data_IF_603085985050
#
_entry.id   IF_603085985050
#
_cell.length_a   1.000
_cell.length_b   1.000
_cell.length_c   1.000
_cell.angle_alpha   90.00
_cell.angle_beta   90.00
_cell.angle_gamma   90.00
#
_symmetry.space_group_name_H-M   'P 1'
#
loop_
_entity.id
_entity.type
_entity.pdbx_description
1 polymer ?
#
# COMPACT_ATOMS: atom_id res chain seq x y z
N UNK A 1 -44.08 43.48 -34.80
CA UNK A 1 -44.75 41.66 -34.52
C UNK A 1 -44.21 40.96 -35.81
N UNK A 2 -43.00 40.64 -35.07
CA UNK A 2 -42.36 39.29 -34.75
C UNK A 2 -42.33 38.28 -36.10
N UNK A 3 -41.38 37.97 -36.26
CA UNK A 3 -40.34 36.68 -36.55
C UNK A 3 -39.38 36.59 -35.74
N UNK A 4 -39.38 35.84 -34.80
CA UNK A 4 -37.91 35.44 -33.88
C UNK A 4 -37.70 34.10 -34.44
N UNK A 5 -36.62 33.98 -35.17
CA UNK A 5 -35.99 32.39 -34.99
C UNK A 5 -34.04 32.58 -34.66
N UNK A 6 -33.75 32.73 -33.45
CA UNK A 6 -32.65 32.05 -32.68
C UNK A 6 -31.64 31.87 -33.33
N UNK A 7 -30.77 32.28 -33.76
CA UNK A 7 -29.39 31.40 -33.68
C UNK A 7 -28.93 30.83 -32.88
N UNK A 8 -28.36 29.17 -33.04
CA UNK A 8 -28.62 28.33 -32.34
C UNK A 8 -26.96 28.72 -31.85
N UNK A 9 -26.61 28.38 -31.08
CA UNK A 9 -25.16 28.16 -30.35
C UNK A 9 -24.71 26.57 -30.65
N UNK A 10 -23.26 26.61 -31.25
CA UNK A 10 -23.07 25.09 -31.52
C UNK A 10 -21.92 24.82 -30.13
N UNK A 11 -22.73 24.50 -29.14
CA UNK A 11 -22.11 24.07 -28.14
C UNK A 11 -21.17 22.96 -27.85
N UNK A 12 -19.87 23.06 -28.62
CA UNK A 12 -19.34 21.81 -28.85
C UNK A 12 -19.00 21.29 -27.49
N UNK A 13 -19.53 20.17 -27.39
CA UNK A 13 -19.45 19.16 -26.36
C UNK A 13 -17.88 18.51 -26.10
N UNK A 14 -16.95 19.01 -25.32
CA UNK A 14 -15.76 18.32 -25.03
C UNK A 14 -15.88 17.04 -24.99
N UNK A 15 -15.92 15.44 -25.74
CA UNK A 15 -16.01 14.77 -25.06
C UNK A 15 -14.92 14.26 -24.36
N UNK A 16 -14.74 14.29 -22.89
CA UNK A 16 -13.98 14.06 -22.06
C UNK A 16 -14.05 12.54 -22.10
N UNK A 17 -12.99 12.19 -23.09
CA UNK A 17 -12.87 10.31 -22.86
C UNK A 17 -13.32 9.47 -21.53
N UNK A 18 -14.12 9.58 -21.71
CA UNK A 18 -14.42 7.70 -21.32
C UNK A 18 -13.56 6.76 -21.24
N UNK A 19 -12.73 7.00 -20.60
CA UNK A 19 -11.88 5.46 -20.76
C UNK A 19 -12.49 4.08 -20.21
N UNK A 20 -13.18 3.64 -21.28
CA UNK A 20 -13.74 2.40 -20.76
C UNK A 20 -13.01 1.69 -20.08
N UNK A 21 -12.49 1.47 -18.61
CA UNK A 21 -11.75 0.48 -17.98
C UNK A 21 -11.91 -0.80 -17.97
N UNK A 22 -11.78 -1.53 -19.23
CA UNK A 22 -11.95 -2.60 -19.72
C UNK A 22 -9.96 -3.10 -20.52
N UNK A 23 -9.19 -1.95 -19.88
CA UNK A 23 -7.42 -2.40 -20.08
C UNK A 23 -6.61 -1.91 -19.15
N UNK A 24 -7.33 -1.94 -17.79
CA UNK A 24 -6.11 -1.35 -16.74
C UNK A 24 -5.82 -2.61 -15.98
N UNK A 25 -6.54 -3.88 -16.04
CA UNK A 25 -6.06 -5.05 -15.00
C UNK A 25 -4.61 -5.84 -15.77
N UNK A 26 -3.90 -5.87 -14.64
CA UNK A 26 -2.47 -6.23 -14.54
C UNK A 26 -3.35 -8.13 -15.08
N UNK A 27 -2.54 -8.92 -16.51
CA UNK A 27 -2.46 -10.11 -16.76
C UNK A 27 -1.43 -11.07 -15.88
N UNK A 28 -1.98 -11.12 -15.14
CA UNK A 28 -1.84 -12.27 -13.85
C UNK A 28 -1.07 -13.62 -15.01
N UNK A 29 -0.23 -14.52 -14.44
CA UNK A 29 0.65 -15.67 -14.86
C UNK A 29 0.46 -16.40 -13.61
N UNK A 30 -0.32 -17.49 -13.70
CA UNK A 30 0.57 -18.44 -12.15
C UNK A 30 1.77 -19.28 -12.56
N UNK A 31 3.19 -19.32 -11.55
CA UNK A 31 3.83 -20.36 -11.66
C UNK A 31 3.27 -21.67 -11.70
N UNK A 32 3.93 -22.48 -13.22
CA UNK A 32 3.57 -23.34 -13.51
C UNK A 32 3.67 -24.76 -12.57
N UNK A 33 4.77 -24.48 -11.62
CA UNK A 33 4.83 -25.82 -10.60
C UNK A 33 3.98 -25.08 -8.93
N UNK A 34 2.69 -24.24 -8.85
CA UNK A 34 2.23 -24.16 -8.04
C UNK A 34 1.31 -25.41 -7.51
N UNK A 35 1.42 -25.58 -6.32
CA UNK A 35 1.71 -24.57 -5.31
C UNK A 35 3.00 -24.39 -4.63
N UNK A 36 3.53 -23.22 -4.64
CA UNK A 36 5.21 -23.23 -4.12
C UNK A 36 5.67 -23.78 -2.83
N UNK A 37 4.48 -23.25 -1.94
CA UNK A 37 4.57 -23.93 -0.28
C UNK A 37 3.51 -24.34 0.15
N UNK A 38 3.83 -25.51 0.89
CA UNK A 38 2.55 -26.82 1.16
C UNK A 38 3.07 -27.41 2.23
N UNK A 39 2.93 -26.78 3.45
CA UNK A 39 3.38 -27.60 4.46
C UNK A 39 2.21 -28.01 5.47
N UNK A 40 1.40 -28.94 4.34
CA UNK A 40 0.22 -28.99 5.34
C UNK A 40 -0.67 -27.98 5.21
N UNK A 41 -0.91 -26.77 5.93
CA UNK A 41 -1.87 -26.21 5.76
C UNK A 41 -1.04 -24.47 6.07
N UNK A 42 -1.34 -23.75 5.49
CA UNK A 42 -1.12 -22.23 4.86
C UNK A 42 -1.90 -21.67 4.00
N UNK A 43 -2.32 -20.09 5.14
CA UNK A 43 -3.70 -19.47 4.28
C UNK A 43 -3.26 -17.89 5.02
N UNK A 44 -3.56 -16.73 4.40
CA UNK A 44 -3.82 -15.39 4.91
C UNK A 44 -1.92 -15.04 4.58
N UNK A 45 -1.29 -15.46 3.64
CA UNK A 45 0.16 -15.05 3.55
C UNK A 45 0.16 -13.45 3.52
N UNK A 46 1.25 -13.00 4.36
CA UNK A 46 1.68 -11.78 4.36
C UNK A 46 3.58 -11.80 4.13
N UNK A 47 3.49 -11.68 2.66
CA UNK A 47 5.11 -11.40 2.39
C UNK A 47 5.50 -10.10 2.41
N UNK A 48 6.88 -10.43 3.01
CA UNK A 48 7.80 -8.85 3.13
C UNK A 48 8.78 -9.25 2.53
N UNK A 49 9.66 -8.08 1.67
CA UNK A 49 10.94 -8.51 1.25
C UNK A 49 12.00 -7.08 2.11
N UNK A 50 13.23 -7.79 1.95
CA UNK A 50 14.31 -6.98 2.47
C UNK A 50 15.84 -7.11 1.87
N UNK A 51 16.23 -6.32 1.02
CA UNK A 51 17.28 -6.67 0.02
C UNK A 51 18.02 -6.87 1.09
N UNK A 52 18.53 -6.38 1.96
CA UNK A 52 19.70 -6.39 3.43
C UNK A 52 19.26 -7.46 4.14
N UNK A 53 18.45 -8.51 3.94
CA UNK A 53 18.41 -9.77 4.95
C UNK A 53 17.91 -9.51 6.03
N UNK A 54 16.85 -8.35 6.49
CA UNK A 54 16.11 -7.79 7.68
C UNK A 54 17.27 -7.47 8.20
N UNK A 55 18.37 -6.85 7.88
CA UNK A 55 19.75 -7.02 9.18
C UNK A 55 19.45 -7.98 10.15
N UNK A 56 19.31 -9.23 10.25
CA UNK A 56 19.69 -9.77 11.42
C UNK A 56 19.85 -11.22 10.74
N UNK A 57 20.92 -12.04 11.45
CA UNK A 57 21.43 -13.38 11.12
C UNK A 57 20.39 -14.66 11.65
N UNK A 58 19.96 -14.74 11.18
CA UNK A 58 19.35 -15.42 11.01
C UNK A 58 19.43 -17.57 10.95
N UNK A 59 18.74 -17.76 12.26
CA UNK A 59 19.29 -19.43 12.54
C UNK A 59 19.07 -20.41 11.39
N UNK A 60 18.32 -19.57 10.52
CA UNK A 60 18.34 -20.65 9.09
C UNK A 60 18.85 -20.02 8.06
N UNK A 61 19.60 -18.86 8.08
CA UNK A 61 20.36 -18.16 6.71
C UNK A 61 20.21 -16.51 6.89
N UNK A 62 20.50 -16.11 5.55
CA UNK A 62 20.29 -14.76 5.15
C UNK A 62 19.03 -14.57 4.28
N UNK A 63 17.81 -15.03 4.43
CA UNK A 63 16.50 -14.50 3.67
C UNK A 63 16.64 -13.19 3.12
N UNK A 64 15.93 -13.16 1.70
CA UNK A 64 15.55 -11.90 1.24
C UNK A 64 14.25 -11.43 1.70
N UNK A 65 13.37 -12.38 1.79
CA UNK A 65 11.78 -13.10 2.02
C UNK A 65 11.20 -13.05 3.41
N UNK A 66 10.28 -13.12 4.02
CA UNK A 66 9.93 -13.64 4.95
C UNK A 66 8.14 -13.41 4.66
N UNK A 67 7.42 -14.86 5.33
CA UNK A 67 6.06 -14.78 4.98
C UNK A 67 5.89 -15.09 6.01
N UNK A 68 4.28 -14.36 6.57
CA UNK A 68 3.99 -14.84 8.13
C UNK A 68 2.27 -15.29 7.10
N UNK A 69 1.67 -16.42 7.85
CA UNK A 69 0.43 -17.31 7.48
C UNK A 69 -0.07 -17.75 8.45
N UNK A 70 -1.74 -18.52 8.33
CA UNK A 70 -2.41 -18.71 8.91
C UNK A 70 -2.27 -20.05 9.08
N UNK A 71 -1.90 -21.02 9.61
CA UNK A 71 -2.11 -22.36 9.79
C UNK A 71 -3.52 -22.91 10.71
N UNK A 72 -3.06 -24.11 10.85
CA UNK A 72 -4.63 -24.52 11.86
C UNK A 72 -4.09 -24.25 13.55
N UNK A 73 -3.03 -23.93 14.11
CA UNK A 73 -2.48 -24.10 15.54
C UNK A 73 -1.71 -22.45 15.58
N UNK A 74 -2.71 -21.12 14.67
CA UNK A 74 -2.01 -20.05 15.27
C UNK A 74 -1.35 -19.17 13.31
N UNK A 75 0.00 -18.59 13.90
CA UNK A 75 0.69 -17.95 12.96
C UNK A 75 1.71 -18.20 12.84
N UNK A 76 2.62 -18.73 11.52
CA UNK A 76 3.34 -19.06 11.34
C UNK A 76 4.60 -18.42 10.52
N UNK A 77 5.66 -18.55 10.69
CA UNK A 77 6.75 -18.02 9.25
C UNK A 77 7.32 -19.07 8.73
N UNK A 78 7.65 -18.49 7.58
CA UNK A 78 8.51 -18.72 6.47
C UNK A 78 9.13 -18.42 5.84
N UNK A 79 10.67 -18.61 5.56
CA UNK A 79 11.50 -17.68 4.66
C UNK A 79 12.11 -18.53 3.27
N UNK A 80 12.81 -17.52 2.39
CA UNK A 80 12.85 -18.11 1.21
C UNK A 80 13.88 -16.69 0.96
N UNK A 81 14.92 -16.99 -0.19
CA UNK A 81 15.92 -16.33 -0.93
C UNK A 81 15.74 -15.97 -2.15
N UNK A 82 14.75 -16.63 -2.84
CA UNK A 82 13.93 -16.21 -4.31
C UNK A 82 12.56 -15.38 -4.32
N UNK A 83 11.74 -15.95 -3.15
CA UNK A 83 10.21 -15.63 -3.01
C UNK A 83 9.21 -16.91 -3.78
N UNK A 84 10.32 -18.11 -4.02
CA UNK A 84 9.65 -19.24 -4.72
C UNK A 84 9.67 -20.51 -4.01
N UNK A 85 11.13 -20.77 -3.05
CA UNK A 85 11.61 -22.02 -2.66
C UNK A 85 11.29 -21.52 -1.22
N UNK A 86 10.64 -21.96 -0.48
CA UNK A 86 10.15 -21.40 1.26
C UNK A 86 10.95 -22.48 2.00
N UNK A 87 11.49 -22.22 3.07
CA UNK A 87 11.55 -23.13 4.05
C UNK A 87 10.92 -22.94 5.24
N UNK A 88 10.43 -23.73 5.85
CA UNK A 88 9.49 -23.45 7.34
C UNK A 88 10.65 -23.26 8.35
N UNK A 89 9.82 -22.32 9.50
CA UNK A 89 10.36 -21.95 10.45
C UNK A 89 9.28 -22.61 11.87
N UNK A 90 8.02 -22.07 11.40
CA UNK A 90 7.06 -22.72 12.04
C UNK A 90 6.60 -22.01 12.89
N UNK A 91 5.43 -22.15 13.96
CA UNK A 91 5.01 -21.15 14.57
C UNK A 91 5.48 -20.04 15.51
N UNK A 92 4.93 -18.55 15.07
CA UNK A 92 6.01 -17.61 15.96
C UNK A 92 5.58 -18.00 17.64
N UNK A 93 6.35 -17.00 18.16
CA UNK A 93 6.13 -17.45 19.69
C UNK A 93 5.87 -16.19 20.24
N UNK A 94 5.25 -15.83 20.92
CA UNK A 94 3.90 -15.23 21.94
C UNK A 94 3.03 -14.79 21.50
N UNK A 95 2.74 -15.32 20.50
CA UNK A 95 0.89 -14.99 20.08
C UNK A 95 0.17 -16.51 20.40
N UNK A 96 -1.32 -16.18 20.38
CA UNK A 96 -2.20 -17.11 21.19
C UNK A 96 -2.68 -17.79 20.24
N UNK A 97 -2.50 -19.01 20.41
CA UNK A 97 -3.23 -20.34 19.10
C UNK A 97 -4.19 -19.79 18.16
N UNK A 98 -5.30 -18.72 18.99
CA UNK A 98 -6.71 -18.14 18.05
C UNK A 98 -6.27 -17.29 17.20
N UNK A 99 -4.87 -17.00 16.99
CA UNK A 99 -4.28 -15.89 16.28
C UNK A 99 -4.20 -16.24 14.79
N UNK A 100 -5.31 -15.55 14.01
CA UNK A 100 -4.82 -15.66 12.30
C UNK A 100 -5.20 -14.38 11.41
N UNK A 101 -5.10 -14.38 9.96
CA UNK A 101 -5.29 -13.13 9.20
C UNK A 101 -4.35 -12.14 9.62
N UNK A 102 -3.07 -12.46 9.73
CA UNK A 102 -2.13 -11.72 10.02
C UNK A 102 -2.06 -10.82 8.96
N UNK A 103 -1.92 -9.43 9.11
CA UNK A 103 -0.79 -8.32 8.32
C UNK A 103 -0.24 -7.79 8.96
N UNK A 104 1.27 -8.05 8.32
CA UNK A 104 2.47 -7.39 9.27
C UNK A 104 3.46 -6.04 8.19
N UNK A 105 3.67 -5.30 8.98
CA UNK A 105 4.52 -4.31 8.34
C UNK A 105 5.89 -4.69 8.53
N UNK A 106 7.19 -4.10 8.17
CA UNK A 106 8.31 -4.26 8.78
C UNK A 106 8.69 -2.84 8.25
N UNK A 107 9.77 -1.91 9.33
CA UNK A 107 10.70 -1.42 9.06
C UNK A 107 12.00 -1.55 9.79
N UNK A 108 13.09 -1.65 8.72
CA UNK A 108 14.36 -1.62 8.92
C UNK A 108 15.30 -1.00 10.25
N UNK A 109 14.80 -0.13 10.07
CA UNK A 109 15.15 0.88 11.05
C UNK A 109 14.62 1.24 12.64
N UNK A 110 13.21 0.49 12.46
CA UNK A 110 12.52 -0.21 13.43
C UNK A 110 11.64 1.26 13.57
N UNK A 111 10.39 0.84 14.20
CA UNK A 111 9.01 1.96 14.27
C UNK A 111 10.01 2.83 14.63
N UNK A 112 9.56 4.16 14.04
CA UNK A 112 9.67 5.44 15.10
C UNK A 112 11.52 5.58 15.55
N UNK A 113 12.83 4.66 15.06
CA UNK A 113 13.88 4.62 15.43
C UNK A 113 14.31 3.22 16.59
N UNK A 114 12.90 2.87 16.76
CA UNK A 114 12.86 1.92 18.36
C UNK A 114 13.18 0.48 18.18
N UNK A 115 14.00 -0.28 18.85
CA UNK A 115 14.05 -1.99 18.57
C UNK A 115 13.16 -2.65 17.56
N UNK A 116 11.94 -1.97 17.76
CA UNK A 116 10.38 -2.80 17.17
C UNK A 116 10.55 -2.98 15.94
N UNK A 117 10.81 -4.01 15.01
CA UNK A 117 11.28 -3.55 13.75
C UNK A 117 9.62 -4.38 12.96
N UNK A 118 8.88 -4.84 13.48
CA UNK A 118 7.78 -5.26 13.10
C UNK A 118 6.63 -5.25 13.66
N UNK A 119 5.50 -5.19 13.13
CA UNK A 119 4.22 -5.01 13.36
C UNK A 119 3.17 -5.44 12.51
N UNK A 120 2.22 -6.11 13.41
CA UNK A 120 1.23 -6.96 12.82
C UNK A 120 -0.11 -6.73 13.88
N UNK A 121 -0.91 -6.44 12.74
CA UNK A 121 -2.75 -7.29 13.18
C UNK A 121 -3.17 -8.12 12.81
N UNK A 122 -3.90 -8.75 13.61
CA UNK A 122 -4.48 -10.32 13.50
C UNK A 122 -5.87 -10.74 14.21
N UNK A 123 -6.43 -11.21 13.54
CA UNK A 123 -7.82 -11.70 13.97
C UNK A 123 -7.48 -12.73 15.20
N UNK A 124 -8.03 -12.40 16.38
CA UNK A 124 -8.38 -13.48 17.45
C UNK A 124 -9.87 -14.15 17.30
N UNK A 125 -9.30 -15.42 16.57
CA UNK A 125 -10.59 -16.36 16.18
C UNK A 125 -11.65 -17.22 17.59
N UNK A 126 -10.90 -17.02 19.00
CA UNK A 126 -11.82 -17.22 19.73
C UNK A 126 -12.23 -16.22 20.53
N UNK A 127 -12.39 -15.10 20.26
CA UNK A 127 -13.46 -13.84 20.30
C UNK A 127 -14.55 -13.56 19.29
N UNK A 128 -15.82 -12.53 19.97
CA UNK A 128 -16.47 -12.56 18.76
C UNK A 128 -16.53 -11.72 17.83
N UNK A 129 -16.79 -11.86 16.53
CA UNK A 129 -16.11 -10.75 15.40
C UNK A 129 -16.84 -9.48 15.55
N UNK A 130 -17.76 -9.23 16.25
CA UNK A 130 -18.82 -8.50 16.89
C UNK A 130 -18.39 -7.17 17.59
N UNK A 131 -17.02 -7.46 18.16
CA UNK A 131 -16.71 -6.78 19.12
C UNK A 131 -15.21 -6.56 18.66
N UNK A 132 -14.80 -5.05 18.66
CA UNK A 132 -13.27 -4.86 18.81
C UNK A 132 -12.28 -5.64 19.41
N UNK A 133 -13.25 -6.40 20.12
CA UNK A 133 -11.96 -7.66 20.85
C UNK A 133 -10.76 -8.65 20.23
N UNK A 134 -11.76 -8.65 19.17
CA UNK A 134 -11.46 -9.90 17.59
C UNK A 134 -9.86 -9.49 17.00
N UNK A 135 -10.13 -7.75 16.88
CA UNK A 135 -9.12 -7.50 16.33
C UNK A 135 -7.74 -7.10 17.41
N UNK A 136 -6.61 -7.32 17.13
CA UNK A 136 -5.37 -7.59 18.02
C UNK A 136 -4.21 -6.33 17.29
N UNK A 137 -3.22 -5.99 18.16
CA UNK A 137 -2.33 -5.68 18.09
C UNK A 137 -0.84 -6.68 18.27
N UNK A 138 -0.06 -6.30 17.40
CA UNK A 138 1.45 -7.01 17.99
C UNK A 138 2.76 -6.22 17.60
N UNK A 139 3.43 -6.59 17.92
CA UNK A 139 4.64 -5.71 17.80
C UNK A 139 6.04 -6.93 18.10
N UNK A 140 7.60 -6.67 17.12
CA UNK A 140 8.37 -7.59 16.98
C UNK A 140 9.62 -6.62 16.75
N UNK A 141 10.68 -6.84 17.33
CA UNK A 141 12.37 -6.87 17.08
C UNK A 141 12.84 -8.14 15.79
N UNK A 142 12.38 -9.29 15.93
CA UNK A 142 13.11 -9.90 14.88
C UNK A 142 11.61 -11.01 13.84
N UNK A 143 10.31 -10.77 14.48
CA UNK A 143 9.30 -11.12 13.61
C UNK A 143 9.12 -12.39 14.00
N UNK A 144 9.79 -13.32 15.19
CA UNK A 144 9.63 -14.59 15.48
C UNK A 144 8.74 -14.58 16.52
N UNK A 145 9.18 -13.26 17.78
CA UNK A 145 8.96 -13.12 19.36
C UNK A 145 7.94 -11.75 19.15
N UNK A 146 6.72 -12.41 19.66
CA UNK A 146 5.74 -11.20 19.32
C UNK A 146 5.44 -11.00 20.82
N UNK A 147 5.23 -9.75 21.01
CA UNK A 147 4.35 -9.20 22.44
C UNK A 147 2.54 -8.64 21.87
N UNK A 148 1.71 -9.09 21.93
CA UNK A 148 0.40 -8.70 21.29
C UNK A 148 -0.57 -7.78 22.88
N UNK A 149 -1.32 -6.95 22.28
CA UNK A 149 -2.25 -5.84 23.30
C UNK A 149 -3.41 -5.53 22.33
N UNK A 150 -4.72 -5.55 23.20
CA UNK A 150 -5.48 -4.97 22.60
C UNK A 150 -5.53 -3.49 21.80
N UNK A 151 -6.68 -3.63 20.99
CA UNK A 151 -6.70 -1.95 20.06
C UNK A 151 -7.95 -1.63 20.79
N UNK A 152 -7.80 -0.27 20.24
CA UNK A 152 -8.89 0.95 20.40
C UNK A 152 -9.56 1.38 19.22
N UNK A 153 -10.64 1.76 19.62
CA UNK A 153 -11.28 2.46 18.49
C UNK A 153 -11.88 4.07 18.68
N UNK A 154 -12.20 5.11 17.58
CA UNK A 154 -12.74 6.19 17.95
C UNK A 154 -14.40 5.96 18.32
N UNK A 155 -14.67 6.39 19.33
CA UNK A 155 -16.12 6.41 19.56
C UNK A 155 -17.16 7.23 19.08
N UNK A 156 -17.00 7.81 18.01
CA UNK A 156 -18.10 8.46 16.87
C UNK A 156 -17.92 7.35 15.65
N UNK A 157 -16.79 7.03 15.01
CA UNK A 157 -16.23 6.65 14.18
C UNK A 157 -15.67 5.27 14.27
N UNK A 158 -16.25 4.18 14.65
CA UNK A 158 -15.93 2.66 15.26
C UNK A 158 -15.26 2.26 14.11
N UNK A 159 -14.66 1.06 14.03
CA UNK A 159 -14.49 0.56 13.08
C UNK A 159 -15.51 -0.77 13.33
N UNK A 160 -15.51 -1.61 14.70
CA UNK A 160 -16.62 -2.29 14.55
C UNK A 160 -17.83 -2.02 15.74
N UNK A 161 -19.17 -1.86 14.78
CA UNK A 161 -19.98 -1.16 15.84
C UNK A 161 -20.92 -2.24 16.72
N UNK A 162 -20.71 -3.64 16.35
CA UNK A 162 -21.48 -4.24 17.21
C UNK A 162 -23.28 -4.59 16.84
N UNK A 163 -23.57 -3.91 15.85
CA UNK A 163 -24.97 -3.12 15.69
C UNK A 163 -25.65 -3.58 14.11
N UNK A 164 -26.41 -4.40 14.21
CA UNK A 164 -27.57 -4.85 12.80
C UNK A 164 -27.92 -3.81 13.02
N UNK A 165 -27.86 -3.74 10.87
CA UNK A 165 -27.76 -3.83 10.10
C UNK A 165 -26.51 -3.21 9.64
N UNK A 166 -25.30 -2.70 10.24
CA UNK A 166 -24.16 -1.63 10.06
C UNK A 166 -23.07 -2.79 9.19
N UNK A 167 -22.92 -1.93 8.02
CA UNK A 167 -21.58 -3.09 7.36
C UNK A 167 -20.68 -3.42 8.08
N UNK A 168 -20.25 -2.58 8.98
CA UNK A 168 -19.26 -2.81 9.69
C UNK A 168 -19.66 -3.05 11.44
N UNK A 169 -20.42 -4.08 11.34
CA UNK A 169 -20.94 -4.36 13.04
C UNK A 169 -19.83 -5.26 13.20
N UNK A 170 -19.70 -6.33 12.24
CA UNK A 170 -17.92 -6.73 12.84
C UNK A 170 -16.87 -6.89 11.96
N UNK A 171 -15.76 -7.81 12.15
CA UNK A 171 -14.63 -7.37 11.31
C UNK A 171 -14.23 -8.78 11.32
N UNK A 172 -13.59 -9.20 10.04
CA UNK A 172 -12.58 -10.26 10.06
C UNK A 172 -11.20 -10.00 9.82
N UNK A 173 -10.67 -8.97 10.59
CA UNK A 173 -9.18 -8.13 11.06
C UNK A 173 -9.11 -7.17 9.65
N UNK A 174 -7.70 -7.06 9.92
CA UNK A 174 -6.56 -6.29 8.75
C UNK A 174 -6.93 -6.52 7.63
N UNK A 175 -6.58 -6.23 6.35
CA UNK A 175 -6.82 -6.46 4.83
C UNK A 175 -5.37 -5.73 4.63
N UNK A 176 -4.88 -4.62 4.77
CA UNK A 176 -3.51 -3.85 4.96
C UNK A 176 -3.22 -2.60 5.05
N UNK A 177 -1.98 -2.37 5.42
CA UNK A 177 -1.66 -1.30 6.32
C UNK A 177 -0.34 -0.24 5.89
N UNK A 178 -1.08 0.56 5.66
CA UNK A 178 -0.05 1.92 5.21
C UNK A 178 1.05 2.71 6.52
N UNK A 179 2.40 2.60 6.47
CA UNK A 179 3.16 3.09 7.12
C UNK A 179 3.51 4.55 6.71
N UNK A 180 3.52 5.22 7.89
CA UNK A 180 3.98 7.00 6.87
C UNK A 180 4.99 7.19 8.02
N UNK A 181 6.14 7.33 8.26
CA UNK A 181 7.10 7.79 9.82
C UNK A 181 7.33 9.61 9.89
N UNK A 182 6.67 9.77 8.44
CA UNK A 182 6.73 11.70 8.62
C UNK A 182 4.96 11.80 8.69
N UNK A 183 3.95 11.17 8.94
CA UNK A 183 2.86 11.22 9.39
C UNK A 183 2.52 12.05 10.43
N UNK A 184 1.62 12.77 10.84
CA UNK A 184 1.20 13.76 11.72
C UNK A 184 1.11 13.03 13.39
N UNK A 185 1.57 13.63 14.40
CA UNK A 185 1.30 13.25 15.36
C UNK A 185 -0.30 13.86 16.10
N UNK A 186 -0.83 14.40 15.33
CA UNK A 186 -2.59 14.05 15.59
C UNK A 186 -3.24 13.55 14.48
N UNK A 187 -4.29 13.34 14.66
CA UNK A 187 -5.36 12.72 13.55
C UNK A 187 -5.56 13.93 12.69
N UNK A 188 -5.17 13.77 11.17
CA UNK A 188 -6.04 14.59 10.25
C UNK A 188 -7.36 14.09 9.49
N UNK A 189 -7.81 14.70 9.51
CA UNK A 189 -9.35 14.07 9.34
C UNK A 189 -9.52 14.81 7.54
N UNK A 190 -9.16 16.08 7.51
CA UNK A 190 -8.76 16.40 5.98
C UNK A 190 -8.37 15.80 4.83
N UNK A 191 -6.54 14.79 5.11
CA UNK A 191 -6.10 14.20 4.33
C UNK A 191 -5.86 13.17 4.91
N UNK A 192 -6.29 12.08 4.97
CA UNK A 192 -6.14 10.34 5.41
C UNK A 192 -4.63 10.28 5.23
N UNK A 193 -3.88 10.42 4.13
CA UNK A 193 -2.66 9.84 4.11
C UNK A 193 -1.89 10.88 4.32
N UNK A 194 -1.98 11.90 5.28
CA UNK A 194 -0.73 12.48 6.27
C UNK A 194 -0.90 11.53 7.69
N UNK A 195 -1.98 10.99 7.86
CA UNK A 195 -1.72 9.68 8.76
C UNK A 195 -0.44 9.25 8.73
N UNK A 196 -0.06 8.85 10.25
CA UNK A 196 0.79 7.68 10.39
C UNK A 196 0.73 6.24 10.25
N UNK A 197 -0.56 5.63 10.09
CA UNK A 197 -1.08 4.58 9.48
C UNK A 197 -2.41 4.62 9.67
N UNK A 198 -2.68 3.79 8.07
CA UNK A 198 -3.89 3.68 7.21
C UNK A 198 -3.85 1.96 7.22
N UNK A 199 -5.16 1.66 7.57
CA UNK A 199 -5.70 0.36 7.58
C UNK A 199 -6.89 0.44 6.50
N UNK A 200 -6.71 -0.73 5.31
CA UNK A 200 -7.66 -1.23 5.36
C UNK A 200 -8.04 -2.26 6.37
N UNK A 201 -9.15 -2.54 6.15
CA UNK A 201 -9.61 -3.66 7.32
C UNK A 201 -11.35 -4.33 6.40
N UNK A 202 -11.85 -5.28 7.06
CA UNK A 202 -12.51 -6.59 6.77
C UNK A 202 -13.55 -6.05 7.49
N UNK A 203 -14.76 -5.69 6.76
CA UNK A 203 -16.08 -5.50 7.58
C UNK A 203 -16.90 -6.12 7.42
N UNK A 204 -17.95 -6.20 8.32
CA UNK A 204 -19.18 -7.29 7.88
C UNK A 204 -20.14 -7.36 8.58
N UNK A 205 -21.27 -7.45 7.96
CA UNK A 205 -22.30 -7.68 8.78
C UNK A 205 -23.01 -9.18 9.27
N UNK A 206 -21.97 -9.87 8.95
CA UNK A 206 -22.44 -11.38 9.14
C UNK A 206 -22.82 -12.19 8.03
N UNK A 207 -22.99 -11.54 6.97
CA UNK A 207 -23.53 -12.12 5.66
C UNK A 207 -23.16 -11.61 4.38
N UNK A 208 -22.74 -10.54 4.39
CA UNK A 208 -21.93 -9.33 3.31
C UNK A 208 -20.28 -9.32 4.17
N UNK A 209 -19.41 -9.54 3.67
CA UNK A 209 -18.17 -8.56 3.64
C UNK A 209 -17.44 -7.47 2.18
N UNK A 210 -17.09 -6.60 3.09
CA UNK A 210 -16.46 -5.59 2.19
C UNK A 210 -15.21 -4.38 3.03
N UNK A 211 -14.13 -4.16 2.18
CA UNK A 211 -13.21 -3.41 2.69
C UNK A 211 -14.02 -2.33 3.13
N UNK A 212 -13.61 -1.90 4.34
CA UNK A 212 -13.21 -0.44 5.27
C UNK A 212 -12.00 0.15 5.50
N UNK A 213 -12.19 1.31 5.45
CA UNK A 213 -10.84 2.47 5.93
C UNK A 213 -10.39 2.96 7.09
N UNK A 214 -9.80 2.84 7.88
CA UNK A 214 -9.53 3.37 9.03
C UNK A 214 -8.03 3.86 9.52
N UNK A 215 -7.83 5.19 9.74
CA UNK A 215 -6.46 6.11 10.02
C UNK A 215 -6.15 6.18 12.05
N UNK A 216 -4.85 6.55 11.98
CA UNK A 216 -4.39 6.63 13.13
C UNK A 216 -3.24 7.03 13.10
N UNK A 217 -2.45 7.75 14.35
CA UNK A 217 -1.66 8.12 14.84
C UNK A 217 -0.09 7.16 15.19
N UNK A 218 -0.62 5.92 16.02
CA UNK A 218 -0.14 4.91 17.05
C UNK A 218 -0.38 3.48 16.67
N UNK A 219 -1.60 3.11 15.83
CA UNK A 219 -1.36 1.90 14.97
C UNK A 219 -2.02 0.97 16.02
N UNK A 220 -2.95 1.97 17.00
CA UNK A 220 -3.36 0.90 18.40
C UNK A 220 -4.58 2.01 18.79
N UNK A 221 -5.00 3.13 18.23
CA UNK A 221 -6.33 3.31 18.25
C UNK A 221 -6.69 3.59 16.84
N UNK A 222 -7.72 3.10 16.59
CA UNK A 222 -8.06 3.37 15.01
C UNK A 222 -9.54 4.24 15.09
N UNK A 223 -9.84 4.95 13.91
CA UNK A 223 -11.00 6.17 13.83
C UNK A 223 -10.97 5.66 12.37
N UNK A 224 -12.48 4.77 12.17
CA UNK A 224 -13.01 4.90 10.74
C UNK A 224 -12.93 6.16 9.62
N UNK A 225 -12.98 5.69 8.49
CA UNK A 225 -12.70 6.74 7.16
C UNK A 225 -14.55 6.83 7.15
N UNK A 226 -14.94 8.01 6.72
CA UNK A 226 -16.32 8.23 6.13
C UNK A 226 -17.43 6.93 6.67
N UNK A 227 -18.16 7.14 6.12
CA UNK A 227 -19.68 6.37 6.43
C UNK A 227 -19.89 5.01 6.17
N UNK A 228 -19.14 4.52 4.74
CA UNK A 228 -19.72 3.67 4.03
C UNK A 228 -18.43 2.98 3.77
N UNK A 229 -18.02 1.65 3.19
CA UNK A 229 -17.19 0.62 2.74
C UNK A 229 -16.61 1.66 1.61
N UNK A 230 -15.10 1.62 1.72
CA UNK A 230 -14.56 2.34 0.87
C UNK A 230 -14.57 1.10 -0.53
N UNK A 231 -14.49 -0.20 -0.44
CA UNK A 231 -14.75 -1.31 -1.54
C UNK A 231 -15.85 -1.73 -1.56
N UNK A 232 -17.32 -1.61 -1.81
CA UNK A 232 -18.25 -2.02 -1.88
C UNK A 232 -18.11 -3.86 -2.88
N UNK A 233 -19.40 -4.35 -2.47
CA UNK A 233 -19.92 -5.64 -2.87
C UNK A 233 -20.45 -5.28 -4.62
N UNK A 234 -20.46 -6.02 -5.29
CA UNK A 234 -21.13 -5.39 -6.75
C UNK A 234 -22.14 -6.38 -6.53
N UNK A 235 -23.36 -5.61 -6.83
CA UNK A 235 -24.71 -6.24 -7.10
C UNK A 235 -24.64 -7.29 -8.43
N UNK A 236 -25.15 -8.28 -8.49
CA UNK A 236 -25.04 -9.62 -9.45
C UNK A 236 -23.98 -10.04 -10.20
N UNK A 237 -22.62 -9.27 -9.61
CA UNK A 237 -21.60 -9.45 -9.87
C UNK A 237 -20.78 -10.93 -9.36
N UNK A 238 -19.10 -11.37 -9.71
CA UNK A 238 -18.95 -12.24 -8.84
C UNK A 238 -18.42 -12.05 -7.58
N UNK A 239 -18.70 -10.83 -7.31
CA UNK A 239 -17.80 -10.27 -5.82
C UNK A 239 -19.53 -9.78 -5.04
N UNK A 240 -20.04 -10.23 -5.59
CA UNK A 240 -21.96 -9.76 -4.91
C UNK A 240 -22.28 -9.93 -3.30
N UNK A 241 -21.08 -10.58 -2.99
CA UNK A 241 -21.71 -10.63 -1.42
C UNK A 241 -19.96 -10.53 -0.48
N UNK A 242 -19.11 -11.12 -1.58
CA UNK A 242 -17.67 -10.72 -0.30
C UNK A 242 -16.68 -9.93 -1.50
N UNK A 243 -16.05 -9.04 -0.79
CA UNK A 243 -15.16 -8.54 -1.48
C UNK A 243 -14.14 -7.11 -0.27
N UNK A 244 -13.14 -8.11 0.03
CA UNK A 244 -12.68 -8.12 1.33
C UNK A 244 -11.31 -8.39 0.95
N UNK A 245 -10.38 -8.37 1.86
CA UNK A 245 -8.53 -8.90 2.28
C UNK A 245 -8.24 -9.43 0.69
N UNK A 246 -6.99 -8.60 0.95
CA UNK A 246 -6.13 -8.33 -0.13
C UNK A 246 -4.97 -7.63 0.57
N UNK A 247 -4.21 -7.29 -0.91
CA UNK A 247 -3.14 -5.79 -1.05
C UNK A 247 -3.55 -4.77 -1.81
N UNK A 248 -3.31 -3.62 -1.43
CA UNK A 248 -3.43 -2.28 -1.82
C UNK A 248 -1.60 -1.88 -1.99
N UNK A 249 -1.66 -1.92 -3.53
CA UNK A 249 -0.06 -0.80 -4.00
C UNK A 249 -0.15 0.47 -4.46
N UNK A 250 0.75 1.02 -4.05
CA UNK A 250 0.24 2.57 -4.78
C UNK A 250 1.27 2.97 -5.46
N UNK A 251 1.16 2.70 -7.18
CA UNK A 251 2.18 2.80 -8.38
C UNK A 251 1.77 3.49 -9.34
N UNK A 252 1.88 4.86 -9.62
CA UNK A 252 0.94 5.57 -10.17
C UNK A 252 -0.50 5.69 -10.37
N UNK A 253 -0.62 5.43 -9.13
CA UNK A 253 -2.40 5.17 -8.65
C UNK A 253 -2.12 3.84 -7.66
N UNK A 254 -3.58 3.63 -7.13
CA UNK A 254 -3.68 2.67 -6.41
C UNK A 254 -4.14 1.31 -7.05
N UNK A 255 -3.55 0.26 -6.67
CA UNK A 255 -4.13 -0.98 -6.94
C UNK A 255 -4.31 -1.82 -6.12
N UNK A 256 -5.36 -2.19 -5.45
CA UNK A 256 -6.00 -3.61 -5.25
C UNK A 256 -6.30 -4.63 -5.72
N UNK A 257 -5.61 -5.76 -5.26
CA UNK A 257 -5.52 -6.88 -5.12
C UNK A 257 -6.70 -7.03 -4.22
N UNK A 258 -7.95 -7.75 -4.54
CA UNK A 258 -9.01 -8.38 -3.19
C UNK A 258 -9.43 -9.65 -3.58
N UNK A 259 -9.97 -10.20 -2.45
CA UNK A 259 -10.76 -11.85 -2.59
C UNK A 259 -12.15 -11.07 -2.76
N UNK A 260 -12.92 -12.22 -3.38
CA UNK A 260 -14.16 -12.05 -3.35
C UNK A 260 -15.18 -12.82 -3.75
N UNK A 261 -16.38 -12.78 -4.19
CA UNK A 261 -17.11 -14.35 -4.15
C UNK A 261 -18.72 -13.43 -3.60
N UNK A 262 -19.59 -14.61 -4.39
CA UNK A 262 -21.02 -14.57 -4.03
C UNK A 262 -21.75 -15.66 -3.04
N UNK A 263 -20.85 -16.47 -2.57
CA UNK A 263 -21.22 -17.32 -1.56
C UNK A 263 -20.17 -17.74 -0.51
N UNK A 264 -19.00 -17.33 -1.06
CA UNK A 264 -17.71 -17.11 0.47
C UNK A 264 -16.96 -16.05 -0.08
N UNK A 265 -15.85 -15.73 0.67
CA UNK A 265 -14.83 -14.29 0.32
C UNK A 265 -13.68 -15.39 -0.75
N UNK A 266 -13.49 -16.89 -0.61
CA UNK A 266 -12.57 -17.92 -1.29
C UNK A 266 -12.69 -17.96 -2.48
N UNK A 267 -13.71 -17.58 -3.24
CA UNK A 267 -14.06 -17.93 -4.48
C UNK A 267 -13.25 -17.34 -5.56
N UNK A 268 -13.07 -16.04 -5.48
CA UNK A 268 -11.54 -15.42 -6.32
C UNK A 268 -11.30 -14.66 -6.04
N UNK A 269 -9.89 -14.09 -7.30
CA UNK A 269 -9.21 -12.42 -6.53
C UNK A 269 -9.53 -11.58 -7.82
N UNK A 270 -10.11 -10.66 -7.48
CA UNK A 270 -10.33 -9.44 -7.93
C UNK A 270 -8.91 -8.43 -8.63
N UNK A 271 -9.56 -6.99 -8.92
CA UNK A 271 -8.86 -6.00 -9.41
C UNK A 271 -9.36 -5.27 -9.33
N UNK A 272 -8.91 -4.08 -8.72
CA UNK A 272 -9.53 -2.49 -8.56
C UNK A 272 -8.38 -1.34 -8.41
N UNK A 273 -8.86 -0.39 -9.74
CA UNK A 273 -7.43 0.83 -9.54
C UNK A 273 -8.75 1.68 -8.69
N UNK A 274 -7.39 2.57 -8.17
CA UNK A 274 -8.02 3.99 -8.00
C UNK A 274 -7.03 5.39 -7.97
N UNK A 275 -7.42 6.41 -8.48
CA UNK A 275 -6.17 7.52 -8.39
C UNK A 275 -6.06 8.29 -7.17
N UNK A 276 -6.90 7.91 -5.93
CA UNK A 276 -7.09 8.41 -4.61
C UNK A 276 -6.64 6.94 -2.97
N UNK A 277 -6.92 5.63 -3.61
CA UNK A 277 -6.82 4.98 -2.80
C UNK A 277 -8.16 5.08 -2.11
N UNK A 278 -9.24 5.63 -1.95
CA UNK A 278 -10.60 5.83 -1.23
C UNK A 278 -11.43 5.47 -2.56
N UNK A 279 -11.87 5.84 -3.84
CA UNK A 279 -12.81 6.07 -4.90
C UNK A 279 -12.09 4.51 -5.95
N UNK A 280 -12.95 3.35 -5.60
CA UNK A 280 -12.60 2.10 -6.72
C UNK A 280 -12.87 1.75 -7.98
N UNK A 281 -12.36 1.43 -9.10
CA UNK A 281 -12.90 1.20 -10.08
C UNK A 281 -12.36 -0.25 -10.43
N UNK A 282 -13.62 -1.28 -10.21
CA UNK A 282 -13.45 -2.49 -10.37
C UNK A 282 -13.34 -3.00 -11.70
N UNK A 283 -12.67 -4.49 -12.30
CA UNK A 283 -12.95 -4.39 -12.95
C UNK A 283 -14.01 -5.60 -12.66
N UNK A 284 -14.39 -5.66 -14.55
CA UNK A 284 -15.74 -6.59 -14.30
C UNK A 284 -15.80 -8.42 -13.82
N UNK A 285 -14.58 -8.62 -14.21
CA UNK A 285 -13.78 -10.32 -14.07
C UNK A 285 -12.71 -10.70 -13.05
N UNK A 286 -13.01 -11.36 -12.68
CA UNK A 286 -11.82 -11.49 -11.08
C UNK A 286 -10.75 -11.96 -11.82
N UNK A 287 -9.15 -11.84 -11.47
CA UNK A 287 -8.10 -12.37 -12.12
C UNK A 287 -8.41 -13.75 -12.07
N UNK A 288 -8.18 -14.60 -10.60
CA UNK A 288 -8.39 -16.12 -10.53
C UNK A 288 -9.70 -16.52 -10.00
N UNK A 289 -10.41 -17.72 -10.47
CA UNK A 289 -11.35 -17.99 -10.03
C UNK A 289 -11.43 -19.68 -9.50
N UNK A 290 -12.09 -20.02 -8.38
CA UNK A 290 -12.03 -21.53 -8.61
C UNK A 290 -12.23 -22.45 -9.08
N UNK A 291 -13.37 -21.82 -10.47
CA UNK A 291 -13.95 -22.22 -11.43
C UNK A 291 -12.87 -22.67 -12.64
N UNK A 292 -11.88 -21.67 -12.71
CA UNK A 292 -10.63 -21.61 -13.99
C UNK A 292 -10.36 -23.02 -14.29
N UNK A 293 -10.69 -24.29 -13.32
CA UNK A 293 -10.24 -25.96 -13.97
C UNK A 293 -8.76 -25.73 -13.28
N UNK A 294 -7.80 -25.07 -12.56
CA UNK A 294 -6.64 -25.14 -12.02
C UNK A 294 -6.87 -26.29 -10.45
N UNK A 295 -6.09 -27.47 -11.22
CA UNK A 295 -6.59 -28.59 -9.74
C UNK A 295 -5.87 -28.16 -8.35
N UNK A 296 -5.03 -27.55 -7.98
CA UNK A 296 -4.59 -27.50 -6.91
C UNK A 296 -5.36 -26.43 -5.96
N UNK A 297 -6.22 -25.35 -6.83
CA UNK A 297 -6.86 -24.02 -6.33
C UNK A 297 -8.53 -24.17 -6.49
N UNK A 298 -9.14 -25.58 -6.42
CA UNK A 298 -10.61 -26.08 -6.71
C UNK A 298 -11.36 -25.48 -5.69
N UNK A 299 -10.93 -25.06 -4.57
CA UNK A 299 -11.92 -25.30 -3.57
C UNK A 299 -11.81 -23.78 -2.89
N UNK A 300 -10.54 -23.39 -2.98
CA UNK A 300 -10.45 -22.17 -2.04
C UNK A 300 -9.37 -21.50 -3.53
N UNK A 301 -9.34 -19.76 -3.87
CA UNK A 301 -8.95 -19.59 -4.31
C UNK A 301 -8.99 -17.74 -3.87
N UNK A 302 -7.84 -17.14 -3.02
CA UNK A 302 -7.98 -15.89 -2.19
C UNK A 302 -6.41 -15.35 -1.18
N UNK A 303 -6.86 -14.27 -0.81
CA UNK A 303 -6.04 -13.35 0.25
C UNK A 303 -4.47 -13.74 -0.53
N UNK A 304 -4.38 -12.41 -1.83
CA UNK A 304 -3.36 -12.02 -2.44
C UNK A 304 -2.63 -11.10 -1.40
N UNK A 305 -1.00 -11.67 -1.26
CA UNK A 305 -0.36 -10.83 -0.49
C UNK A 305 0.54 -10.37 -2.01
N UNK A 306 0.75 -9.05 -2.28
CA UNK A 306 1.54 -8.26 -3.14
C UNK A 306 3.07 -7.65 -3.18
N UNK A 307 3.72 -8.26 -3.76
CA UNK A 307 4.86 -6.84 -3.57
C UNK A 307 5.05 -6.00 -5.02
N UNK A 308 5.55 -5.58 -5.22
CA UNK A 308 6.25 -4.70 -6.58
C UNK A 308 7.42 -4.27 -6.65
N UNK A 309 8.24 -4.91 -7.89
CA UNK A 309 9.57 -4.82 -8.72
C UNK A 309 9.36 -3.52 -9.57
N UNK A 310 9.76 -2.41 -9.29
CA UNK A 310 10.07 -1.54 -10.62
C UNK A 310 11.54 -1.99 -11.52
N UNK A 311 11.25 -1.78 -12.90
CA UNK A 311 12.76 -1.72 -13.47
C UNK A 311 12.36 -0.75 -14.64
N UNK A 312 13.08 0.87 -14.69
CA UNK A 312 12.40 1.26 -15.91
C UNK A 312 11.45 1.78 -15.97
N UNK A 313 10.43 1.64 -17.06
CA UNK A 313 9.16 1.81 -17.28
C UNK A 313 8.43 0.79 -17.01
N UNK A 314 9.02 -0.49 -16.35
CA UNK A 314 8.17 -1.68 -16.18
C UNK A 314 7.74 -1.89 -14.56
N UNK A 315 6.54 -1.50 -14.19
CA UNK A 315 6.11 -1.95 -13.14
C UNK A 315 5.40 -4.11 -12.74
N UNK A 316 6.33 -4.42 -12.11
CA UNK A 316 6.01 -5.95 -12.03
C UNK A 316 5.52 -6.12 -10.58
N UNK A 317 4.50 -6.73 -10.61
CA UNK A 317 3.77 -7.36 -9.41
C UNK A 317 4.02 -8.74 -9.37
N UNK A 318 4.11 -9.32 -7.91
CA UNK A 318 4.89 -10.37 -7.56
C UNK A 318 3.50 -10.85 -6.53
N UNK A 319 2.87 -12.03 -6.77
CA UNK A 319 1.54 -12.20 -6.20
C UNK A 319 1.61 -13.62 -5.57
N UNK A 320 1.40 -13.68 -3.72
CA UNK A 320 1.61 -14.73 -3.41
C UNK A 320 0.34 -15.02 -2.61
N UNK A 321 0.05 -16.06 -3.10
CA UNK A 321 -2.11 -16.15 -2.28
C UNK A 321 -2.51 -17.68 -2.20
N UNK A 322 -3.44 -17.91 -1.63
CA UNK A 322 -3.96 -19.17 -1.32
C UNK A 322 -4.22 -19.91 -2.23
N UNK A 323 -3.95 -21.18 -2.13
CA UNK A 323 -5.34 -21.89 -2.47
C UNK A 323 -5.32 -23.25 -1.75
N UNK A 324 -6.60 -23.85 -2.49
CA UNK A 324 -7.24 -25.14 -1.66
C UNK A 324 -7.91 -26.25 -2.95
N UNK A 325 -7.60 -27.39 -3.04
CA UNK A 325 -8.08 -28.62 -3.56
C UNK A 325 -9.52 -28.83 -2.81
N UNK A 326 -9.73 -28.48 -1.42
CA UNK A 326 -10.33 -29.58 -0.71
C UNK A 326 -9.25 -30.44 -0.08
N UNK A 327 -8.16 -30.92 -0.22
CA UNK A 327 -7.52 -31.91 0.94
C UNK A 327 -5.93 -30.88 1.27
N UNK A 328 -5.49 -30.00 0.47
CA UNK A 328 -4.81 -29.30 0.60
C UNK A 328 -4.80 -27.56 0.23
N UNK A 329 -4.68 -26.74 1.55
CA UNK A 329 -4.21 -25.32 1.62
C UNK A 329 -3.05 -24.88 1.62
N UNK A 330 -2.47 -24.13 0.57
CA UNK A 330 -1.12 -24.01 0.12
C UNK A 330 -0.94 -22.74 -0.57
N UNK A 331 -0.02 -22.23 -0.25
CA UNK A 331 0.07 -21.15 -1.19
C UNK A 331 0.76 -20.97 -2.90
N UNK A 332 0.43 -20.67 -3.13
CA UNK A 332 1.36 -20.26 -5.11
C UNK A 332 1.49 -19.10 -5.11
N UNK A 333 2.27 -18.93 -6.37
CA UNK A 333 2.63 -17.70 -6.82
C UNK A 333 2.46 -17.42 -8.40
N UNK A 334 2.36 -15.75 -8.48
CA UNK A 334 1.95 -15.71 -9.59
C UNK A 334 2.24 -14.51 -10.38
N UNK A 335 2.57 -14.08 -11.39
CA UNK A 335 2.99 -12.56 -11.79
C UNK A 335 2.32 -11.92 -12.69
N UNK A 336 2.35 -10.49 -12.72
CA UNK A 336 1.80 -9.91 -13.86
C UNK A 336 2.90 -8.38 -14.02
N UNK A 337 3.12 -7.84 -15.17
CA UNK A 337 3.70 -6.51 -15.46
C UNK A 337 2.72 -5.49 -16.36
N UNK A 338 2.59 -4.30 -15.65
CA UNK A 338 1.96 -3.24 -16.38
C UNK A 338 3.42 -1.95 -16.89
N UNK A 339 2.96 -1.62 -18.38
CA UNK A 339 4.00 -0.77 -18.14
C UNK A 339 3.14 0.98 -17.95
N UNK A 340 4.52 1.47 -16.97
CA UNK A 340 4.31 2.72 -16.50
C UNK A 340 4.58 3.67 -18.24
N UNK A 341 3.85 4.57 -18.13
CA UNK A 341 3.90 5.24 -19.01
C UNK A 341 5.31 6.02 -19.01
N UNK A 342 5.82 5.97 -20.26
CA UNK A 342 7.11 6.58 -20.87
C UNK A 342 6.79 8.19 -20.88
N UNK A 343 7.77 9.03 -19.61
CA UNK A 343 7.07 10.13 -19.71
C UNK A 343 8.48 10.47 -21.36
N UNK A 344 7.45 11.35 -22.22
CA UNK A 344 7.80 12.03 -23.09
C UNK A 344 8.65 13.41 -22.45
N UNK A 345 9.75 13.30 -22.43
CA UNK A 345 10.48 14.68 -22.34
C UNK A 345 9.78 15.27 -21.10
N UNK A 346 10.75 15.13 -19.57
CA UNK A 346 10.82 16.12 -18.66
C UNK A 346 11.01 14.86 -17.72
N UNK A 347 12.10 14.92 -17.19
CA UNK A 347 12.27 14.29 -15.76
C UNK A 347 11.91 14.66 -14.45
N UNK A 348 10.96 15.26 -14.39
CA UNK A 348 10.13 16.04 -13.17
C UNK A 348 10.57 14.31 -12.07
N UNK A 349 11.82 14.58 -11.20
CA UNK A 349 11.58 14.21 -10.17
C UNK A 349 10.88 13.68 -9.18
N UNK A 350 9.43 13.36 -9.36
CA UNK A 350 8.02 13.03 -8.31
C UNK A 350 7.75 11.82 -8.12
N UNK A 351 9.07 10.73 -8.51
CA UNK A 351 9.19 9.30 -8.54
C UNK A 351 9.47 9.01 -6.93
N UNK A 352 9.62 9.54 -6.23
CA UNK A 352 9.70 9.35 -4.51
C UNK A 352 8.73 9.54 -3.53
N UNK A 353 7.55 9.32 -3.98
CA UNK A 353 6.57 9.56 -3.18
C UNK A 353 5.17 7.92 -3.10
N UNK A 354 6.11 7.11 -3.95
CA UNK A 354 5.28 6.16 -4.12
C UNK A 354 5.75 4.48 -3.57
N UNK A 355 6.61 4.87 -2.16
CA UNK A 355 7.48 3.56 -1.74
C UNK A 355 7.39 3.80 -0.37
N UNK A 356 6.28 2.95 0.56
CA UNK A 356 6.43 2.69 2.05
C UNK A 356 5.58 1.56 2.17
N UNK A 357 4.87 0.87 1.53
CA UNK A 357 4.40 -0.85 1.56
C UNK A 357 5.69 -1.39 0.86
N UNK A 358 6.17 -2.17 1.68
CA UNK A 358 6.61 -3.49 1.52
C UNK A 358 8.08 -3.63 0.44
N UNK A 359 8.66 -2.68 -0.69
CA UNK A 359 9.57 -2.79 -1.21
C UNK A 359 10.01 -1.33 -1.87
N UNK A 360 11.31 -0.15 -1.08
CA UNK A 360 12.94 -0.40 -1.98
C UNK A 360 13.94 0.73 -0.24
N UNK A 361 14.88 0.48 -1.05
CA UNK A 361 15.70 0.89 0.39
C UNK A 361 15.92 2.40 0.39
N UNK A 362 15.98 2.99 1.42
CA UNK A 362 16.06 4.07 1.75
C UNK A 362 17.45 4.25 2.29
N UNK A 363 18.47 3.13 1.55
CA UNK A 363 19.78 3.44 1.84
C UNK A 363 20.61 4.19 1.04
N UNK A 364 20.57 5.00 1.07
CA UNK A 364 21.68 6.01 0.21
C UNK A 364 21.72 7.41 0.06
N UNK A 365 20.56 7.80 -0.27
CA UNK A 365 20.49 9.39 -0.34
C UNK A 365 21.27 10.26 1.08
N UNK A 366 22.61 10.65 0.67
CA UNK A 366 23.28 11.78 1.31
C UNK A 366 22.61 13.32 1.26
N UNK A 367 22.41 13.90 2.65
CA UNK A 367 21.95 15.38 2.28
C UNK A 367 23.02 16.16 1.45
N UNK A 368 24.42 15.88 1.31
CA UNK A 368 25.44 16.27 0.60
C UNK A 368 25.11 16.26 -0.66
N UNK A 369 24.45 14.93 -0.91
CA UNK A 369 24.31 14.63 -2.68
C UNK A 369 23.10 15.18 -3.17
N UNK A 370 21.49 15.36 -2.20
CA UNK A 370 20.56 16.11 -2.28
C UNK A 370 20.45 17.37 -2.38
N UNK A 371 20.62 18.01 -1.27
CA UNK A 371 21.04 19.67 -0.58
C UNK A 371 21.84 20.30 -1.35
N UNK A 372 22.92 19.66 -0.78
CA UNK A 372 24.28 21.04 -1.19
C UNK A 372 24.65 20.98 -2.75
N UNK A 373 24.21 19.67 -3.37
CA UNK A 373 24.43 19.56 -5.10
C UNK A 373 23.14 20.49 -5.52
N UNK A 374 21.76 19.83 -5.38
CA UNK A 374 21.05 21.15 -5.83
C UNK A 374 20.89 22.29 -5.51
N UNK A 375 21.09 22.99 -4.68
CA UNK A 375 21.26 24.47 -4.21
C UNK A 375 22.30 24.99 -4.81
N UNK A 376 23.81 24.19 -5.16
CA UNK A 376 24.29 25.24 -6.09
C UNK A 376 24.10 25.05 -8.03
N UNK A 377 23.00 24.15 -8.02
CA UNK A 377 22.52 24.25 -9.37
C UNK A 377 21.70 25.22 -9.13
N UNK A 378 20.74 25.48 -8.15
CA UNK A 378 19.79 26.51 -8.45
C UNK A 378 20.11 27.58 -8.51
N UNK A 379 21.53 28.26 -7.57
CA UNK A 379 21.99 29.62 -7.57
C UNK A 379 22.92 29.70 -8.68
N UNK A 380 23.12 29.00 -9.55
CA UNK A 380 23.73 28.83 -11.08
C UNK A 380 22.79 29.53 -11.83
N UNK A 381 21.23 28.91 -11.54
CA UNK A 381 20.50 29.36 -12.54
C UNK A 381 19.59 30.58 -12.13
N UNK A 382 19.40 30.94 -10.94
CA UNK A 382 19.02 32.17 -10.55
C UNK A 382 20.10 33.20 -10.40
N UNK A 383 20.95 33.12 -10.87
CA UNK A 383 22.29 33.48 -11.08
C UNK A 383 22.26 34.55 -12.94
N UNK A 384 22.08 33.12 -13.52
CA UNK A 384 21.78 33.01 -14.97
C UNK A 384 20.80 33.82 -15.37
N UNK A 385 19.34 33.97 -14.69
CA UNK A 385 18.27 34.40 -14.84
C UNK A 385 18.52 36.07 -14.92
N UNK A 386 18.90 36.50 -13.62
CA UNK A 386 18.66 37.54 -13.04
C UNK A 386 17.52 38.02 -13.00
N UNK A 387 17.49 39.32 -12.61
CA UNK A 387 15.82 40.57 -12.15
C UNK A 387 15.01 39.93 -13.07
N UNK A 388 15.35 39.63 -14.23
CA UNK A 388 14.41 39.57 -15.38
C UNK A 388 13.28 39.19 -15.48
N UNK A 389 13.29 38.14 -14.81
CA UNK A 389 12.15 37.22 -14.34
C UNK A 389 11.26 37.31 -13.24
N UNK A 390 11.36 38.03 -12.45
CA UNK A 390 10.67 38.25 -11.39
C UNK A 390 9.33 38.50 -11.52
N UNK A 391 8.70 39.08 -12.17
CA UNK A 391 7.45 39.53 -12.87
C UNK A 391 6.60 37.70 -13.45
N UNK A 392 7.62 37.07 -13.70
CA UNK A 392 7.04 36.11 -14.22
C UNK A 392 6.24 34.89 -13.24
N UNK A 393 5.00 34.38 -13.46
CA UNK A 393 4.21 33.28 -12.58
C UNK A 393 5.43 32.28 -12.44
N UNK A 394 5.40 31.77 -13.65
CA UNK A 394 6.07 30.53 -13.29
C UNK A 394 7.58 30.30 -12.43
N UNK A 395 8.39 31.91 -12.57
CA UNK A 395 9.32 32.20 -11.71
C UNK A 395 9.32 32.25 -10.23
N UNK A 396 8.22 32.68 -10.14
CA UNK A 396 7.34 32.70 -8.87
C UNK A 396 7.20 31.40 -7.95
N UNK A 397 6.26 30.68 -8.46
CA UNK A 397 6.22 29.49 -8.47
C UNK A 397 7.79 28.68 -7.90
N UNK A 398 8.56 28.67 -9.06
CA UNK A 398 10.25 27.92 -8.45
C UNK A 398 10.61 28.15 -7.43
N UNK A 399 10.55 29.69 -7.30
CA UNK A 399 10.95 30.42 -5.73
C UNK A 399 10.45 29.84 -4.30
N UNK A 400 8.71 29.47 -5.05
CA UNK A 400 8.04 28.83 -3.72
C UNK A 400 8.72 27.06 -3.56
N UNK A 401 9.09 26.36 -4.38
CA UNK A 401 9.51 25.36 -4.73
C UNK A 401 10.89 25.45 -3.69
N UNK A 402 11.88 26.24 -4.07
CA UNK A 402 13.07 26.20 -3.39
C UNK A 402 13.00 26.51 -2.30
N UNK A 403 12.24 27.55 -1.43
CA UNK A 403 11.82 27.61 -0.30
C UNK A 403 11.75 26.32 0.73
N UNK A 404 10.10 25.67 0.19
CA UNK A 404 9.95 24.40 0.34
C UNK A 404 10.81 23.67 0.67
N UNK A 405 12.03 23.06 -0.44
CA UNK A 405 12.83 22.48 -0.77
C UNK A 405 14.26 22.92 0.77
N UNK A 406 14.13 23.60 0.93
CA UNK A 406 15.58 24.17 1.82
C UNK A 406 15.24 23.74 3.21
N UNK A 407 13.58 24.28 3.61
CA UNK A 407 13.07 23.89 4.66
C UNK A 407 12.95 22.65 5.22
N UNK A 408 13.01 21.97 4.09
CA UNK A 408 12.90 19.94 4.27
C UNK A 408 14.64 19.72 4.09
N UNK A 409 15.70 20.05 3.71
CA UNK A 409 17.27 20.37 3.84
C UNK A 409 17.59 20.69 5.47
N UNK A 410 17.02 21.88 5.54
CA UNK A 410 17.36 22.09 7.36
C UNK A 410 16.67 20.86 8.01
N UNK A 411 15.59 20.46 8.24
CA UNK A 411 15.12 19.13 9.10
C UNK A 411 15.36 18.03 9.13
N UNK A 412 16.03 18.00 7.51
CA UNK A 412 16.83 16.84 7.09
C UNK A 412 18.36 16.54 8.18
N UNK A 413 18.68 17.85 7.58
CA UNK A 413 20.03 18.30 8.86
C UNK A 413 20.21 17.89 10.18
N UNK A 414 19.17 18.61 10.56
CA UNK A 414 18.42 18.44 12.06
C UNK A 414 18.12 17.13 12.76
N UNK A 415 17.60 16.39 11.74
CA UNK A 415 17.07 14.71 12.41
C UNK A 415 18.84 13.65 12.27
N UNK A 416 18.78 13.78 10.97
CA UNK A 416 20.44 13.26 10.86
C UNK A 416 21.16 13.38 11.84
N UNK A 417 21.67 14.97 12.20
CA UNK A 417 22.25 15.31 13.70
C UNK A 417 21.71 14.66 15.20
N UNK A 418 20.80 14.72 15.17
CA UNK A 418 19.96 13.88 16.38
C UNK A 418 20.02 12.36 16.25
N UNK A 419 20.71 12.26 15.29
CA UNK A 419 20.81 10.83 15.62
C UNK A 419 19.51 9.59 14.49
N UNK A 420 18.44 10.83 14.02
CA UNK A 420 17.72 9.87 13.37
C UNK A 420 17.73 9.97 11.70
N UNK A 421 19.34 9.13 11.29
CA UNK A 421 18.99 9.49 9.98
C UNK A 421 18.02 8.88 8.99
N UNK A 422 17.55 8.26 9.38
CA UNK A 422 16.19 7.45 8.60
C UNK A 422 15.70 8.70 8.13
N UNK A 423 14.37 9.17 8.90
CA UNK A 423 13.55 10.62 8.94
C UNK A 423 14.79 11.52 8.30
N UNK A 424 15.79 11.73 8.39
CA UNK A 424 16.64 12.86 8.03
C UNK A 424 17.12 12.65 6.08
N UNK A 425 17.10 11.24 6.21
CA UNK A 425 17.30 10.58 4.93
C UNK A 425 15.77 10.93 4.00
N UNK A 426 14.80 10.83 4.64
CA UNK A 426 13.55 10.90 4.28
C UNK A 426 13.17 12.44 3.48
N UNK A 427 13.61 13.51 4.47
CA UNK A 427 13.53 14.80 4.59
C UNK A 427 14.29 15.07 2.96
N UNK A 428 15.71 14.36 3.31
CA UNK A 428 16.27 15.17 2.24
C UNK A 428 15.83 14.38 0.74
N UNK A 429 15.28 13.23 0.48
CA UNK A 429 14.42 12.87 -0.83
C UNK A 429 13.18 13.84 -0.98
N UNK A 430 12.49 14.60 -0.15
CA UNK A 430 10.98 15.41 -0.60
C UNK A 430 12.03 16.84 -1.18
N UNK A 431 13.23 16.90 -0.18
CA UNK A 431 13.61 18.31 -0.91
C UNK A 431 14.37 17.54 -2.36
N UNK A 432 14.95 16.45 -2.36
CA UNK A 432 15.23 16.48 -4.17
C UNK A 432 14.24 16.52 -4.86
N UNK A 433 12.81 16.07 -4.62
CA UNK A 433 11.99 16.05 -5.33
C UNK A 433 11.35 17.58 -5.93
N UNK A 434 11.37 18.44 -4.57
CA UNK A 434 11.25 19.72 -4.83
C UNK A 434 12.21 20.77 -5.46
N UNK A 435 12.91 20.42 -5.28
CA UNK A 435 14.26 21.01 -6.05
C UNK A 435 14.66 20.73 -7.79
N UNK A 436 14.20 19.52 -7.90
CA UNK A 436 13.95 18.91 -9.55
C UNK A 436 12.70 19.86 -9.94
N UNK A 437 11.53 20.18 -9.64
CA UNK A 437 10.60 20.94 -9.79
C UNK A 437 10.83 22.17 -10.29
N UNK A 438 11.76 22.87 -9.49
CA UNK A 438 12.28 24.21 -9.67
C UNK A 438 13.47 24.45 -10.54
N UNK A 439 13.85 23.60 -10.18
CA UNK A 439 15.49 23.57 -11.79
C UNK A 439 14.82 23.16 -12.47
N UNK A 440 13.73 22.71 -13.34
CA UNK A 440 12.75 22.42 -14.50
C UNK A 440 12.33 23.70 -15.04
N UNK A 441 11.48 24.44 -14.44
CA UNK A 441 10.74 25.87 -14.15
C UNK A 441 11.65 26.81 -14.68
N UNK A 442 13.27 26.90 -13.77
CA UNK A 442 14.20 27.44 -14.30
C UNK A 442 14.98 27.26 -15.46
N UNK A 443 15.15 25.96 -16.38
CA UNK A 443 15.56 25.82 -16.92
C UNK A 443 14.68 25.88 -18.42
N UNK A 444 13.53 25.94 -17.91
CA UNK A 444 12.59 25.87 -19.29
C UNK A 444 12.30 27.83 -19.39
N UNK A 445 12.57 28.76 -18.13
CA UNK A 445 12.53 30.24 -17.96
C UNK A 445 14.06 30.27 -19.31
N UNK A 446 14.63 29.88 -18.92
CA UNK A 446 16.28 30.17 -19.38
C UNK A 446 16.19 30.16 -20.73
N UNK A 447 15.54 28.54 -20.91
CA UNK A 447 15.44 28.85 -23.00
C UNK A 447 14.32 29.53 -23.40
N UNK A 448 13.81 30.27 -22.68
CA UNK A 448 12.83 31.26 -23.09
C UNK A 448 13.26 32.49 -23.42
N UNK A 449 13.82 32.64 -22.24
CA UNK A 449 14.80 34.16 -22.44
C UNK A 449 16.29 34.24 -22.81
N UNK A 450 16.73 33.24 -23.26
CA UNK A 450 18.29 32.86 -24.59
C UNK A 450 17.65 32.85 -25.92
#
# INVERSE_FOLDING_TARGET
MKNMRMKGILLGVVLLGLLHVQSGQPSFTEYPYNPIFSPGTAYYPTVIFDPYHFGDMYAGGTPYYKMWYSTGAGIALAYSEDGITWVQYGNVSGLMASAHHAHVIYDRYGFGGTAIRYKMWFWDTSVSIYTLAALKYAQSSDGITWTWSSVTQDAVKPLVTGVSPDWNRGTYGPIDVFYNPAGASTLDDSSIWNNKYIMYYDGTTGGIEQAGLAYSVNGTHWKRYGDQPVLPVTPGAWDSSYAGFGTVINCNGYHFFYSGGQTAMHQGIGYAFSTDGITWQKAANPIFHVTDGVSWRTARCYTPSVLLETTGTTARFHMWFTGDNGSNRAIGYAVASITLPKQGVLITKNTERDIQQQMIPLAQVRVEQCCEKNEKTITSLLDSLGEQCLDVPAYTDALQYIEEARSYCAKSKALIASGNAVAGNYCALQACNLYAEAIRILEELKAETA
#
